data_IF_719422306605
#
_entry.id   IF_719422306605
#
_cell.length_a   1.000
_cell.length_b   1.000
_cell.length_c   1.000
_cell.angle_alpha   90.00
_cell.angle_beta   90.00
_cell.angle_gamma   90.00
#
_symmetry.space_group_name_H-M   'P 1'
#
loop_
_entity.id
_entity.type
_entity.pdbx_description
1 polymer ?
#
# COMPACT_ATOMS: atom_id res chain seq x y z
N UNK A 1 -2.65 -20.35 -5.86
CA UNK A 1 -2.79 -19.26 -6.31
C UNK A 1 -2.92 -17.71 -5.59
N UNK A 2 -2.78 -17.05 -6.00
CA UNK A 2 -1.93 -15.90 -4.77
C UNK A 2 -3.52 -15.06 -4.28
N UNK A 3 -4.33 -14.95 -4.70
CA UNK A 3 -5.28 -14.40 -3.99
C UNK A 3 -6.12 -14.59 -3.04
N UNK A 4 -6.05 -16.29 -3.18
CA UNK A 4 -6.31 -17.22 -2.05
C UNK A 4 -5.01 -16.80 -0.51
N UNK A 5 -3.70 -17.20 -1.14
CA UNK A 5 -2.67 -16.51 -0.25
C UNK A 5 -3.16 -14.88 0.75
N UNK A 6 -3.24 -13.98 -0.20
CA UNK A 6 -3.48 -12.64 0.15
C UNK A 6 -4.77 -12.60 1.52
N UNK A 7 -5.86 -13.20 0.89
CA UNK A 7 -6.93 -13.53 1.54
C UNK A 7 -6.80 -13.99 2.81
N UNK A 8 -6.08 -15.03 3.04
CA UNK A 8 -5.64 -16.06 4.23
C UNK A 8 -4.63 -15.07 4.97
N UNK A 9 -3.85 -14.31 4.52
CA UNK A 9 -2.99 -13.64 5.38
C UNK A 9 -3.78 -12.31 5.67
N UNK A 10 -4.47 -11.72 5.09
CA UNK A 10 -5.65 -10.13 5.31
C UNK A 10 -6.55 -10.54 6.59
N UNK A 11 -7.23 -12.04 6.46
CA UNK A 11 -8.11 -12.33 7.68
C UNK A 11 -7.16 -12.71 8.61
N UNK A 12 -6.07 -13.87 8.87
CA UNK A 12 -5.43 -13.76 9.74
C UNK A 12 -4.93 -12.08 10.42
N UNK A 13 -4.25 -11.40 9.92
CA UNK A 13 -4.10 -10.42 10.39
C UNK A 13 -5.32 -9.16 10.83
N UNK A 14 -6.53 -9.61 10.41
CA UNK A 14 -7.31 -8.43 10.65
C UNK A 14 -8.22 -9.45 12.01
N UNK A 15 -8.37 -11.07 12.05
CA UNK A 15 -8.86 -11.75 12.77
C UNK A 15 -8.01 -11.81 14.57
N UNK A 16 -6.64 -11.34 14.52
CA UNK A 16 -5.81 -11.20 15.21
C UNK A 16 -6.24 -9.75 16.16
N UNK A 17 -6.17 -8.76 15.48
CA UNK A 17 -6.69 -7.41 16.10
C UNK A 17 -7.84 -7.65 15.81
N UNK A 18 -9.11 -8.12 15.69
CA UNK A 18 -10.24 -8.62 16.42
C UNK A 18 -10.85 -8.97 17.94
N UNK A 19 -9.62 -10.25 17.97
CA UNK A 19 -9.65 -10.88 18.90
C UNK A 19 -8.85 -10.17 20.13
N UNK A 20 -7.52 -9.47 20.06
CA UNK A 20 -7.08 -8.67 20.84
C UNK A 20 -8.20 -7.44 21.36
N UNK A 21 -9.40 -7.15 20.85
CA UNK A 21 -10.46 -6.12 20.97
C UNK A 21 -10.44 -5.07 20.43
N UNK A 22 -9.61 -4.87 18.81
CA UNK A 22 -10.26 -3.58 18.38
C UNK A 22 -10.90 -3.38 17.59
N UNK A 23 -11.16 -1.84 17.62
CA UNK A 23 -12.81 -1.71 16.94
C UNK A 23 -12.95 -1.53 15.55
N UNK A 24 -11.14 -0.91 15.38
CA UNK A 24 -11.33 -0.66 13.48
C UNK A 24 -10.10 -1.28 13.46
N UNK A 25 -10.40 -2.57 12.92
CA UNK A 25 -8.41 -3.20 12.48
C UNK A 25 -8.59 -2.96 11.00
N UNK A 26 -7.10 -3.13 10.92
CA UNK A 26 -6.90 -2.60 9.31
C UNK A 26 -6.29 -3.94 8.39
N UNK A 27 -6.27 -3.94 7.64
CA UNK A 27 -5.74 -5.13 6.42
C UNK A 27 -4.44 -5.74 6.69
N UNK A 28 -3.34 -4.95 7.57
CA UNK A 28 -2.42 -5.47 7.59
C UNK A 28 -1.41 -5.19 7.06
N UNK A 29 -1.93 -4.45 5.66
CA UNK A 29 -1.02 -3.66 4.35
C UNK A 29 -0.75 -5.32 3.46
N UNK A 30 -0.92 -7.02 3.69
CA UNK A 30 -0.50 -8.07 3.67
C UNK A 30 -0.25 -8.14 2.18
N UNK A 31 -1.15 -6.90 1.39
CA UNK A 31 -1.10 -6.65 -0.75
C UNK A 31 -0.11 -6.38 -0.65
N UNK A 32 0.73 -5.64 0.18
CA UNK A 32 1.91 -4.22 -0.44
C UNK A 32 2.88 -4.82 0.01
N UNK A 33 3.90 -5.01 -1.50
CA UNK A 33 5.52 -5.21 -1.18
C UNK A 33 6.16 -3.89 -0.23
N UNK A 34 5.56 -2.36 -0.37
CA UNK A 34 5.65 -1.63 -0.40
C UNK A 34 4.52 -0.46 -0.33
N UNK A 35 5.13 0.34 1.08
CA UNK A 35 3.74 1.55 1.82
C UNK A 35 3.42 2.27 0.33
N UNK A 36 4.55 2.79 0.04
CA UNK A 36 4.52 4.00 -1.41
C UNK A 36 4.13 2.90 -2.65
N UNK A 37 5.47 2.20 -3.18
CA UNK A 37 5.65 1.66 -3.95
C UNK A 37 4.31 0.88 -5.02
N UNK A 38 3.28 0.64 -3.78
CA UNK A 38 2.21 -0.21 -4.08
C UNK A 38 1.38 0.49 -4.48
N UNK A 39 0.96 1.76 -3.82
CA UNK A 39 0.33 2.93 -4.73
C UNK A 39 0.66 3.38 -5.76
N UNK A 40 2.22 3.71 -5.72
CA UNK A 40 2.27 4.22 -7.32
C UNK A 40 2.33 3.40 -9.06
N UNK A 41 2.34 2.05 -8.43
CA UNK A 41 2.08 1.11 -9.72
C UNK A 41 0.79 1.50 -10.38
N UNK A 42 0.27 1.95 -9.41
CA UNK A 42 -1.51 2.10 -10.02
C UNK A 42 -1.86 3.62 -9.71
N UNK A 43 -0.69 4.31 -10.26
CA UNK A 43 -0.97 6.14 -11.03
C UNK A 43 0.00 5.98 -12.36
N UNK A 44 -0.71 6.35 -12.90
CA UNK A 44 -0.01 7.67 -14.51
C UNK A 44 1.05 8.17 -13.75
N UNK A 45 1.75 8.79 -14.65
CA UNK A 45 2.63 9.27 -14.69
C UNK A 45 4.07 8.95 -13.61
N UNK A 46 4.34 7.53 -13.11
CA UNK A 46 5.15 7.03 -12.64
C UNK A 46 5.81 6.09 -13.35
N UNK A 47 7.49 6.39 -13.45
CA UNK A 47 8.27 5.19 -14.22
C UNK A 47 9.18 4.37 -13.21
N UNK A 48 8.55 3.29 -12.96
CA UNK A 48 9.48 2.31 -12.51
C UNK A 48 10.58 1.23 -13.68
N UNK A 49 10.78 1.85 -14.65
CA UNK A 49 12.02 1.82 -15.18
C UNK A 49 13.10 2.20 -15.56
N UNK A 50 13.12 3.46 -15.62
CA UNK A 50 14.33 4.59 -15.29
C UNK A 50 14.18 5.58 -14.37
N UNK A 51 14.75 4.50 -13.02
CA UNK A 51 14.94 4.62 -11.99
C UNK A 51 16.19 6.18 -11.33
N UNK A 52 15.79 7.23 -10.79
CA UNK A 52 16.55 7.84 -10.34
C UNK A 52 17.04 7.57 -8.80
N UNK A 53 18.62 7.68 -9.20
CA UNK A 53 19.28 8.04 -7.81
C UNK A 53 19.28 9.18 -6.93
N UNK A 54 18.78 8.78 -5.43
CA UNK A 54 18.02 9.52 -4.45
C UNK A 54 18.89 9.16 -3.31
N UNK A 55 19.73 10.37 -2.54
CA UNK A 55 20.38 10.24 -1.41
C UNK A 55 19.12 10.17 -0.20
N UNK A 56 19.50 9.58 0.35
CA UNK A 56 18.13 9.20 2.27
C UNK A 56 18.90 9.27 3.09
N UNK A 57 17.71 9.89 4.14
CA UNK A 57 18.33 9.53 5.40
C UNK A 57 19.43 10.46 5.39
N UNK A 58 19.46 11.94 4.92
CA UNK A 58 20.98 12.96 4.94
C UNK A 58 21.93 12.45 4.77
N UNK A 59 21.92 12.17 3.93
CA UNK A 59 23.47 10.92 3.07
C UNK A 59 24.14 9.68 3.94
N UNK A 60 22.76 9.38 4.04
CA UNK A 60 23.78 7.98 4.40
C UNK A 60 23.48 6.65 3.84
N UNK A 61 22.54 6.39 2.54
CA UNK A 61 22.82 5.85 1.80
C UNK A 61 21.85 6.11 0.37
N UNK A 62 22.52 6.05 -0.31
CA UNK A 62 21.78 6.43 -1.92
C UNK A 62 20.95 4.46 -2.41
N UNK A 63 19.56 5.25 -3.03
CA UNK A 63 18.46 3.99 -3.70
C UNK A 63 18.13 4.51 -4.83
N UNK A 64 17.73 3.60 -5.86
CA UNK A 64 17.20 4.13 -7.23
C UNK A 64 15.88 4.16 -6.75
N UNK A 65 15.04 5.03 -7.09
CA UNK A 65 13.79 5.60 -6.58
C UNK A 65 12.67 5.78 -8.18
N UNK A 66 11.26 5.01 -8.12
CA UNK A 66 10.52 5.60 -8.92
C UNK A 66 10.56 7.28 -9.54
N UNK A 67 10.44 8.02 -10.36
CA UNK A 67 10.17 9.10 -10.67
C UNK A 67 9.18 9.77 -11.67
N UNK A 68 8.52 10.45 -11.07
CA UNK A 68 7.24 11.31 -11.56
C UNK A 68 7.93 11.74 -12.99
N UNK A 69 7.60 10.92 -14.01
CA UNK A 69 7.90 11.82 -15.64
C UNK A 69 6.41 12.90 -16.20
N UNK A 70 5.65 12.49 -15.63
CA UNK A 70 4.17 13.32 -16.00
C UNK A 70 2.82 13.83 -15.42
N UNK A 71 1.94 14.25 -15.72
CA UNK A 71 0.78 14.24 -14.66
C UNK A 71 0.36 13.04 -14.01
N UNK A 72 0.24 13.21 -12.80
CA UNK A 72 -0.16 11.85 -12.04
C UNK A 72 -1.95 11.75 -12.35
N UNK A 73 -1.89 10.61 -12.38
CA UNK A 73 -3.79 10.29 -12.59
C UNK A 73 -3.93 8.71 -12.21
N UNK A 74 -4.70 8.45 -11.86
CA UNK A 74 -5.41 7.22 -10.99
C UNK A 74 -5.85 5.96 -11.79
N UNK A 75 -5.16 4.66 -12.37
CA UNK A 75 -5.42 4.22 -13.30
C UNK A 75 -6.90 3.16 -13.09
N UNK A 76 -6.86 3.53 -11.60
CA UNK A 76 -8.47 2.73 -11.26
C UNK A 76 -8.72 2.72 -9.27
N UNK A 77 -9.78 2.05 -8.99
CA UNK A 77 -10.35 1.30 -7.11
C UNK A 77 -9.53 0.48 -6.85
N UNK A 78 -8.27 0.33 -6.99
CA UNK A 78 -7.30 -0.37 -6.42
C UNK A 78 -7.15 -0.75 -5.02
N UNK A 79 -7.80 0.62 -4.33
CA UNK A 79 -7.82 -0.15 -2.25
C UNK A 79 -8.92 -0.45 -2.45
N UNK A 80 -9.84 -0.54 -3.45
CA UNK A 80 -11.39 -0.92 -2.67
C UNK A 80 -11.63 -2.70 -2.77
N UNK A 81 -10.18 -3.24 -3.42
CA UNK A 81 -10.23 -4.56 -3.55
C UNK A 81 -9.73 -4.61 -1.95
N UNK A 82 -8.93 -4.28 -1.89
CA UNK A 82 -8.08 -4.42 -0.89
C UNK A 82 -8.80 -4.41 0.33
N UNK A 83 -9.87 -3.52 0.60
CA UNK A 83 -10.78 -2.97 1.60
C UNK A 83 -11.63 -3.99 1.75
N UNK A 84 -12.38 -4.70 0.29
CA UNK A 84 -12.97 -5.77 0.45
C UNK A 84 -12.78 -6.99 1.16
N UNK A 85 -11.25 -7.40 0.76
CA UNK A 85 -10.83 -8.33 0.95
C UNK A 85 -10.78 -8.63 2.56
N UNK A 86 -10.12 -7.14 3.32
CA UNK A 86 -10.38 -7.28 4.36
C UNK A 86 -11.21 -7.18 5.45
N UNK A 87 -12.74 -6.50 4.59
CA UNK A 87 -13.89 -5.98 5.29
C UNK A 87 -14.55 -7.33 5.00
N UNK A 88 -14.23 -8.75 4.48
CA UNK A 88 -15.24 -9.76 4.30
C UNK A 88 -14.41 -10.75 5.61
N UNK A 89 -13.55 -10.23 6.34
CA UNK A 89 -12.94 -10.76 7.34
C UNK A 89 -14.00 -10.77 8.47
N UNK A 90 -14.44 -9.50 8.99
CA UNK A 90 -15.24 -9.16 10.34
C UNK A 90 -16.50 -8.20 10.03
N UNK A 91 -17.65 -8.45 10.50
CA UNK A 91 -18.21 -7.18 11.05
C UNK A 91 -18.38 -5.90 11.33
N UNK A 92 -16.57 -5.93 11.97
CA UNK A 92 -16.17 -4.16 12.40
C UNK A 92 -15.87 -3.42 11.18
N UNK A 93 -15.90 -2.33 11.29
CA UNK A 93 -15.33 -1.23 10.10
C UNK A 93 -14.27 -1.51 9.96
N UNK A 94 -13.29 -1.85 9.25
CA UNK A 94 -12.26 -1.66 8.33
C UNK A 94 -11.51 -0.17 7.85
N UNK A 95 -10.09 -0.41 8.46
CA UNK A 95 -9.42 1.04 8.30
C UNK A 95 -8.60 0.30 6.96
N UNK A 96 -8.25 1.30 5.88
CA UNK A 96 -7.35 0.97 4.76
C UNK A 96 -6.14 2.36 5.35
N UNK A 97 -5.05 2.31 4.94
CA UNK A 97 -4.41 3.25 4.98
C UNK A 97 -3.76 3.68 3.81
N UNK A 98 -3.32 4.72 3.27
CA UNK A 98 -2.71 5.59 2.20
C UNK A 98 -1.80 6.24 2.37
N UNK A 99 -0.52 6.34 1.86
CA UNK A 99 0.15 7.83 2.10
C UNK A 99 -0.49 9.18 1.21
N UNK A 100 0.23 10.14 2.20
CA UNK A 100 -0.20 11.62 1.62
C UNK A 100 0.86 12.15 0.87
N UNK A 101 0.20 12.60 -0.32
CA UNK A 101 0.85 13.45 -1.51
C UNK A 101 2.27 14.03 -1.14
N UNK A 102 2.58 14.54 0.24
CA UNK A 102 3.78 14.70 0.33
C UNK A 102 4.84 13.90 0.93
N UNK A 103 4.41 12.49 1.31
CA UNK A 103 5.50 11.72 1.75
C UNK A 103 5.54 10.76 0.40
N UNK A 104 4.80 10.90 -0.60
CA UNK A 104 5.11 9.92 -1.92
C UNK A 104 6.06 10.75 -3.02
N UNK A 105 6.28 12.77 -2.31
CA UNK A 105 6.71 13.31 -3.07
C UNK A 105 8.64 13.32 -2.48
N UNK A 106 8.11 13.01 -0.86
CA UNK A 106 9.66 13.35 -0.17
C UNK A 106 10.38 11.82 -0.35
N UNK A 107 9.98 10.96 -1.13
CA UNK A 107 10.51 9.31 -1.01
C UNK A 107 11.63 10.06 -2.05
#
# INVERSE_FOLDING_TARGET
DVNAILERGTHEAVNDQVNAGIDIPTDGEIARENYIHYHCRHLEGMDFENLTEKTLRTGNYSSLLPTVRGPVKTRGLFLADDWRRAQEATDKPVKITMPGPLTVADT
#
